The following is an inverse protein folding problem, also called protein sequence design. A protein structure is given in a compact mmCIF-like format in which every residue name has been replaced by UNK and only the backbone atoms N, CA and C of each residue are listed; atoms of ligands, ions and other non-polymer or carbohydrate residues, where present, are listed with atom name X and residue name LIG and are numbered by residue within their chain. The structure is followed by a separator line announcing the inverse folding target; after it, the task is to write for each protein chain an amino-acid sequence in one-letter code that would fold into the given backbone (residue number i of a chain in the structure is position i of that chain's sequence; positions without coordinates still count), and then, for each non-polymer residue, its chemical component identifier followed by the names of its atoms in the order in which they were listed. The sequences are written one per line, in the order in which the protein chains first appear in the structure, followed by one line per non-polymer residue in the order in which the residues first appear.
data_IF_729986952900
#
_entry.id   IF_729986952900
#
_cell.length_a   1.000
_cell.length_b   1.000
_cell.length_c   1.000
_cell.angle_alpha   90.00
_cell.angle_beta   90.00
_cell.angle_gamma   90.00
#
_symmetry.space_group_name_H-M   'P 1'
#
loop_
_entity.id
_entity.type
_entity.pdbx_description
1 polymer ?
#
# COMPACT_ATOMS: atom_id res chain seq x y z
N UNK A 1 9.53 5.06 3.67
CA UNK A 1 9.13 5.73 2.27
C UNK A 1 8.52 4.17 1.55
N UNK A 2 7.51 3.68 0.99
CA UNK A 2 7.78 2.66 -0.06
C UNK A 2 7.10 3.18 -1.52
N UNK A 3 7.91 2.55 -2.32
CA UNK A 3 7.57 2.79 -3.70
C UNK A 3 7.03 1.31 -4.41
N UNK A 4 5.72 1.54 -5.03
CA UNK A 4 4.80 0.34 -5.70
C UNK A 4 4.67 0.29 -6.95
N UNK A 5 5.81 -0.28 -7.56
CA UNK A 5 5.78 0.12 -9.17
C UNK A 5 4.60 -0.89 -10.23
N UNK A 6 4.06 -1.56 -9.62
CA UNK A 6 3.05 -2.01 -9.58
C UNK A 6 2.32 -2.94 -8.88
N UNK A 7 0.87 -3.05 -9.71
CA UNK A 7 0.30 -4.31 -8.60
C UNK A 7 0.59 -6.09 -8.83
N UNK A 8 1.59 -5.97 -9.26
CA UNK A 8 1.44 -7.45 -9.77
C UNK A 8 2.90 -8.27 -8.95
N UNK A 9 3.65 -9.42 -8.91
CA UNK A 9 4.37 -10.19 -8.48
C UNK A 9 5.89 -9.11 -8.14
N UNK A 10 6.08 -8.38 -8.75
CA UNK A 10 7.27 -7.63 -8.44
C UNK A 10 6.63 -6.29 -7.32
N UNK A 11 5.65 -5.59 -7.76
CA UNK A 11 5.27 -4.52 -6.86
C UNK A 11 5.30 -5.01 -5.53
N UNK A 12 4.53 -6.14 -5.15
CA UNK A 12 4.01 -6.93 -4.23
C UNK A 12 5.95 -7.66 -3.45
N UNK A 13 6.57 -7.60 -4.07
CA UNK A 13 7.71 -8.24 -3.58
C UNK A 13 8.59 -6.85 -3.26
N UNK A 14 8.50 -5.42 -4.05
CA UNK A 14 8.99 -4.22 -3.58
C UNK A 14 8.35 -3.71 -2.60
N UNK A 15 7.20 -4.02 -2.11
CA UNK A 15 6.36 -3.52 -0.86
C UNK A 15 6.76 -4.20 -0.08
N UNK A 16 6.91 -5.62 0.35
CA UNK A 16 7.12 -6.19 1.45
C UNK A 16 9.02 -6.15 1.33
N UNK A 17 9.58 -6.10 0.56
CA UNK A 17 11.06 -6.07 1.09
C UNK A 17 11.41 -4.47 1.92
N UNK A 18 10.66 -3.55 1.35
CA UNK A 18 10.81 -1.94 2.28
C UNK A 18 9.86 -1.85 3.53
N UNK A 19 8.82 -2.88 3.68
CA UNK A 19 7.42 -3.12 4.45
C UNK A 19 8.11 -2.72 6.04
N UNK A 20 9.04 -3.96 6.32
CA UNK A 20 9.08 -4.34 7.31
C UNK A 20 10.08 -3.17 8.28
N UNK A 21 10.82 -2.90 7.43
CA UNK A 21 11.51 -1.58 7.80
C UNK A 21 11.53 -0.10 7.67
N UNK A 22 10.52 -0.29 7.27
CA UNK A 22 9.79 1.37 7.46
C UNK A 22 8.59 1.40 8.29
N UNK A 23 7.90 0.57 8.52
CA UNK A 23 6.46 0.44 9.16
C UNK A 23 6.64 0.96 10.63
N UNK A 24 8.01 1.11 11.22
CA UNK A 24 8.40 1.68 12.59
C UNK A 24 8.69 2.86 13.05
N UNK A 25 8.34 3.76 11.46
CA UNK A 25 8.92 4.89 10.83
C UNK A 25 7.74 5.85 11.59
N UNK A 26 8.46 7.36 12.21
CA UNK A 26 7.26 8.37 12.59
C UNK A 26 5.88 8.57 11.17
N UNK A 27 6.02 8.39 10.31
CA UNK A 27 5.26 8.49 9.27
C UNK A 27 5.77 7.40 8.20
N UNK A 28 4.60 7.05 6.88
CA UNK A 28 4.75 6.00 5.70
C UNK A 28 4.10 6.86 4.90
N UNK A 29 5.16 7.12 4.02
CA UNK A 29 4.83 7.59 2.82
C UNK A 29 4.86 6.21 1.36
N UNK A 30 3.40 6.40 1.01
CA UNK A 30 3.21 4.92 -0.26
C UNK A 30 3.19 5.70 -1.68
N UNK A 31 4.01 5.42 -2.04
CA UNK A 31 4.35 5.92 -3.41
C UNK A 31 4.07 5.09 -4.73
N UNK A 32 2.95 5.05 -5.11
CA UNK A 32 2.18 4.57 -6.23
C UNK A 32 2.54 5.64 -7.46
N UNK A 33 3.05 6.12 -7.84
CA UNK A 33 2.97 7.55 -8.92
C UNK A 33 3.44 5.94 -9.94
N UNK A 34 3.57 6.22 -11.20
CA UNK A 34 3.59 5.41 -12.18
C UNK A 34 3.18 3.73 -12.08
N UNK A 35 2.40 3.29 -11.37
CA UNK A 35 2.30 1.73 -10.59
C UNK A 35 1.25 1.51 -11.94
N UNK A 36 1.59 0.51 -12.55
CA UNK A 36 1.26 -0.31 -13.87
C UNK A 36 0.15 -0.94 -13.56
N UNK A 37 -1.22 -1.47 -12.06
CA UNK A 37 -1.76 -2.15 -12.38
C UNK A 37 -1.22 -3.46 -12.33
N UNK A 38 -2.30 -4.35 -12.05
CA UNK A 38 -2.47 -5.77 -11.57
C UNK A 38 -3.58 -6.32 -11.15
N UNK A 39 -3.56 -6.91 -9.61
CA UNK A 39 -3.93 -7.48 -8.94
C UNK A 39 -4.04 -7.89 -7.12
N UNK A 40 -3.18 -7.27 -7.08
CA UNK A 40 -2.70 -7.46 -5.35
C UNK A 40 -2.79 -6.33 -4.78
N UNK A 41 -3.64 -5.03 -5.29
CA UNK A 41 -3.68 -3.69 -4.66
C UNK A 41 -4.91 -4.62 -2.94
N UNK A 42 -5.27 -5.09 -2.43
CA UNK A 42 -6.18 -6.15 -1.88
C UNK A 42 -4.76 -6.15 -0.58
N UNK A 43 -4.51 -7.16 -0.71
CA UNK A 43 -3.23 -7.22 0.53
C UNK A 43 -2.44 -6.50 0.59
N UNK A 44 -1.87 -5.24 -0.07
CA UNK A 44 -1.21 -4.32 0.53
C UNK A 44 -1.93 -3.30 1.12
N UNK A 45 -3.29 -3.38 0.67
CA UNK A 45 -4.49 -2.45 1.75
C UNK A 45 -4.41 -3.24 2.93
N UNK A 46 -4.78 -4.48 3.24
CA UNK A 46 -5.02 -4.92 4.57
C UNK A 46 -3.35 -4.81 5.39
N UNK A 47 -2.50 -5.41 4.46
CA UNK A 47 -1.48 -4.58 5.81
C UNK A 47 -1.22 -2.93 6.31
N UNK A 48 -1.59 -1.79 5.13
CA UNK A 48 -1.67 -0.59 5.67
C UNK A 48 -3.03 -0.17 6.77
N UNK A 49 -3.96 -1.10 6.18
CA UNK A 49 -5.05 -1.05 7.24
C UNK A 49 -4.95 -1.33 8.73
N UNK A 50 -3.96 -1.77 8.67
CA UNK A 50 -3.29 -2.96 10.25
C UNK A 50 -3.38 -1.28 11.77
N UNK A 51 -4.75 -0.99 12.01
CA UNK A 51 -4.12 0.06 13.51
C UNK A 51 -3.05 -0.94 14.26
N UNK A 52 -2.20 0.41 14.41
CA UNK A 52 -1.45 -0.23 16.03
C UNK A 52 -2.75 0.02 17.49
N UNK A 53 -2.94 -1.34 18.43
CA UNK A 53 -3.53 -1.03 19.16
C UNK A 53 -3.09 -0.96 20.70
N UNK A 54 -1.78 -1.50 20.40
CA UNK A 54 -1.08 -1.92 21.52
C UNK A 54 -0.31 -2.21 21.92
N UNK A 55 0.52 -3.06 22.71
CA UNK A 55 2.10 -2.81 22.47
C UNK A 55 2.10 -3.81 23.57
N UNK A 56 3.00 -5.26 23.35
CA UNK A 56 3.47 -5.88 24.00
C UNK A 56 4.77 -5.64 24.88
N UNK A 57 4.82 -5.42 26.72
CA UNK A 57 6.25 -5.32 26.65
C UNK A 57 6.98 -6.18 27.48
N UNK A 58 7.70 -6.93 27.27
CA UNK A 58 8.73 -7.94 27.44
C UNK A 58 9.96 -7.12 28.34
N UNK A 59 10.26 -8.34 29.56
CA UNK A 59 11.57 -7.36 30.87
C UNK A 59 12.60 -7.30 29.46
N UNK A 60 13.39 -8.06 28.58
CA UNK A 60 14.41 -8.51 28.30
C UNK A 60 14.19 -7.40 26.73
N UNK A 61 13.32 -7.92 25.77
CA UNK A 61 12.93 -7.16 24.28
C UNK A 61 12.26 -5.53 23.90
N UNK A 62 12.27 -5.25 25.03
CA UNK A 62 11.94 -4.19 24.88
C UNK A 62 10.13 -4.12 24.80
N UNK A 63 9.59 -3.14 23.90
CA UNK A 63 7.99 -2.76 23.61
C UNK A 63 8.30 -3.37 22.04
N UNK A 64 7.18 -4.27 21.63
CA UNK A 64 6.52 -5.12 20.32
C UNK A 64 5.34 -4.79 20.27
N UNK A 65 5.15 -3.86 18.61
CA UNK A 65 3.57 -3.38 18.70
C UNK A 65 2.65 -4.50 18.66
N UNK A 66 1.21 -4.42 18.71
CA UNK A 66 -0.15 -5.41 18.42
C UNK A 66 -0.35 -4.68 17.63
N UNK A 67 -0.78 -5.21 15.86
CA UNK A 67 -0.41 -6.48 15.49
C UNK A 67 1.24 -5.98 15.59
N UNK A 68 2.16 -6.81 15.14
CA UNK A 68 3.37 -6.35 14.52
C UNK A 68 3.78 -5.61 13.27
N UNK A 69 3.18 -5.83 12.27
CA UNK A 69 3.30 -5.03 11.07
C UNK A 69 2.12 -4.15 10.86
N UNK A 70 2.08 -3.51 12.01
CA UNK A 70 1.04 -2.11 12.31
C UNK A 70 2.00 -0.68 12.34
N UNK A 71 1.64 -0.02 10.54
CA UNK A 71 2.09 1.31 10.92
C UNK A 71 2.41 2.29 12.20
N UNK A 72 3.86 2.96 12.48
CA UNK A 72 3.80 3.47 13.74
C UNK A 72 2.85 5.06 13.73
N UNK A 73 2.52 5.72 12.44
CA UNK A 73 2.53 6.58 12.56
C UNK A 73 1.24 7.10 11.01
N UNK A 74 1.09 8.29 11.02
CA UNK A 74 0.03 8.36 9.75
C UNK A 74 0.44 8.48 8.28
N UNK A 75 -0.09 7.77 7.81
CA UNK A 75 -0.24 7.26 5.96
C UNK A 75 -0.39 8.77 5.59
N UNK A 76 0.34 8.41 4.34
CA UNK A 76 0.47 9.21 3.07
C UNK A 76 0.78 8.94 1.71
N UNK A 77 -0.30 8.39 0.73
CA UNK A 77 -0.07 8.17 -0.75
C UNK A 77 0.47 9.07 -1.69
N UNK A 78 1.02 9.22 -2.61
CA UNK A 78 1.53 9.39 -3.76
C UNK A 78 0.98 8.62 -5.21
N UNK A 79 0.54 9.40 -5.86
CA UNK A 79 0.28 9.17 -6.84
C UNK A 79 0.01 9.95 -8.21
N UNK A 80 -0.05 9.62 -9.66
CA UNK A 80 -0.06 10.51 -10.60
C UNK A 80 -1.01 9.72 -12.16
N UNK A 81 -0.75 10.37 -12.89
CA UNK A 81 -1.53 10.25 -14.38
C UNK A 81 -1.38 9.29 -14.61
N UNK A 82 -0.20 8.36 -14.69
CA UNK A 82 0.49 7.02 -15.22
C UNK A 82 0.08 6.30 -14.02
N UNK A 83 -0.66 6.28 -12.92
CA UNK A 83 -0.99 5.03 -11.84
C UNK A 83 -2.47 4.70 -12.71
N UNK A 84 -2.30 3.14 -12.57
CA UNK A 84 -4.20 2.58 -13.41
C UNK A 84 -4.33 1.32 -12.89
N UNK A 85 -5.33 1.35 -13.55
CA UNK A 85 -6.21 -0.39 -13.30
C UNK A 85 -6.12 -0.58 -11.86
N UNK A 86 -5.62 -1.61 -11.30
CA UNK A 86 -5.67 -2.04 -9.99
C UNK A 86 -5.00 -0.96 -9.08
N UNK A 87 -3.94 0.15 -9.66
CA UNK A 87 -3.69 1.40 -9.08
C UNK A 87 -4.30 2.58 -8.67
N UNK A 88 -5.52 2.45 -9.71
CA UNK A 88 -6.79 3.34 -9.58
C UNK A 88 -7.43 2.88 -8.35
N UNK A 89 -7.75 1.59 -8.08
CA UNK A 89 -7.90 0.58 -6.83
C UNK A 89 -7.74 1.21 -5.97
N UNK A 90 -6.72 0.91 -5.65
CA UNK A 90 -5.72 1.28 -4.57
C UNK A 90 -5.82 2.77 -4.16
N UNK A 91 -6.16 3.35 -5.24
CA UNK A 91 -6.00 4.80 -4.88
C UNK A 91 -7.44 5.35 -4.36
N UNK A 92 -8.22 4.97 -5.02
CA UNK A 92 -10.14 5.03 -4.65
C UNK A 92 -10.18 4.18 -2.99
N UNK A 93 -9.86 3.22 -2.75
CA UNK A 93 -10.11 2.15 -1.57
C UNK A 93 -8.82 3.06 -0.54
N UNK A 94 -8.14 3.11 -0.49
CA UNK A 94 -7.14 4.45 0.29
C UNK A 94 -7.60 5.34 1.17
N UNK A 95 -8.59 6.35 0.18
CA UNK A 95 -9.26 7.30 0.61
C UNK A 95 -10.82 6.85 1.13
N UNK A 96 -11.36 5.85 0.43
CA UNK A 96 -12.67 5.11 1.32
C UNK A 96 -12.29 4.59 2.67
N UNK A 97 -11.03 4.13 2.98
CA UNK A 97 -10.64 3.23 3.74
C UNK A 97 -10.43 4.38 5.48
N UNK A 98 -10.19 6.06 4.81
CA UNK A 98 -9.55 6.74 5.06
C UNK A 98 -7.91 6.60 5.63
N UNK A 99 -7.31 6.13 5.10
CA UNK A 99 -5.79 5.35 5.46
C UNK A 99 -4.90 6.97 6.01
N UNK A 100 -5.51 7.73 5.17
CA UNK A 100 -4.19 8.98 4.95
C UNK A 100 -4.75 10.08 3.10
N UNK A 101 -4.20 10.95 3.48
CA UNK A 101 -4.56 12.09 2.44
C UNK A 101 -3.73 10.90 1.03
N UNK A 102 -4.21 11.21 0.21
CA UNK A 102 -4.01 10.85 -1.29
C UNK A 102 -3.45 12.26 -1.80
N UNK A 103 -2.10 12.26 -2.35
CA UNK A 103 -1.28 13.57 -2.80
C UNK A 103 -1.01 13.36 -4.38
N UNK A 104 -0.83 14.45 -5.58
CA UNK A 104 -0.80 14.47 -6.69
C UNK A 104 -1.48 14.59 -7.39
N UNK A 105 -1.75 13.69 -8.64
CA UNK A 105 -2.68 13.97 -10.06
C UNK A 105 -3.54 13.17 -9.99
N UNK A 106 -5.17 13.32 -10.81
CA UNK A 106 -5.57 12.37 -11.17
C UNK A 106 -5.29 10.98 -11.89
N UNK A 107 -5.63 10.13 -11.60
CA UNK A 107 -5.05 8.41 -12.06
C UNK A 107 -5.27 8.38 -13.24
N UNK A 108 -5.24 7.63 -13.96
CA UNK A 108 -5.59 6.86 -15.55
C UNK A 108 -6.81 6.99 -15.79
N UNK A 109 -7.31 6.00 -14.60
CA UNK A 109 -9.29 5.99 -14.75
C UNK A 109 -9.74 4.88 -15.07
N UNK A 110 -9.06 3.74 -15.61
CA UNK A 110 -9.25 2.29 -16.37
C UNK A 110 -9.74 0.95 -15.76
N UNK A 111 -10.67 0.80 -14.87
CA UNK A 111 -11.22 -0.31 -13.97
C UNK A 111 -11.90 -1.68 -14.62
N UNK A 112 -11.86 -0.95 -15.59
CA UNK A 112 -12.44 -2.47 -16.74
C UNK A 112 -11.00 -3.60 -16.74
N UNK A 113 -11.34 -4.58 -15.96
CA UNK A 113 -10.48 -5.37 -16.11
C UNK A 113 -10.55 -6.33 -17.15
N UNK A 114 -9.57 -7.27 -17.83
CA UNK A 114 -8.98 -7.88 -18.33
C UNK A 114 -9.17 -9.91 -18.44
N UNK A 115 -9.59 -10.55 -19.20
CA UNK A 115 -9.57 -11.87 -18.98
C UNK A 115 -9.77 -12.94 -19.75
N UNK A 116 -8.80 -12.82 -20.94
CA UNK A 116 -8.69 -13.45 -21.96
C UNK A 116 -8.31 -15.11 -21.58
N UNK A 117 -9.71 -15.56 -22.58
CA UNK A 117 -9.91 -16.86 -22.69
C UNK A 117 -9.32 -17.57 -23.88
N UNK A 118 -9.62 -16.63 -24.79
CA UNK A 118 -9.43 -16.92 -26.07
C UNK A 118 -8.29 -16.74 -26.76
N UNK A 119 -7.50 -17.60 -27.67
CA UNK A 119 -6.30 -16.69 -28.30
C UNK A 119 -6.83 -15.68 -29.13
N UNK A 120 -5.88 -14.46 -29.59
CA UNK A 120 -6.05 -13.76 -30.79
C UNK A 120 -6.34 -14.44 -32.16
#
# INVERSE_FOLDING_TARGET
YLHIPDMGPHGYAEFHRGFLAEVMRDGLVVDVRYNGGGHVSQLILEKLARRRIGYDASRWSGMVPYPTESVAGPLVALTNELAGSDGDIFCHSFKLLKLGPLVGKRTWGGVIGISPRHPL
#
